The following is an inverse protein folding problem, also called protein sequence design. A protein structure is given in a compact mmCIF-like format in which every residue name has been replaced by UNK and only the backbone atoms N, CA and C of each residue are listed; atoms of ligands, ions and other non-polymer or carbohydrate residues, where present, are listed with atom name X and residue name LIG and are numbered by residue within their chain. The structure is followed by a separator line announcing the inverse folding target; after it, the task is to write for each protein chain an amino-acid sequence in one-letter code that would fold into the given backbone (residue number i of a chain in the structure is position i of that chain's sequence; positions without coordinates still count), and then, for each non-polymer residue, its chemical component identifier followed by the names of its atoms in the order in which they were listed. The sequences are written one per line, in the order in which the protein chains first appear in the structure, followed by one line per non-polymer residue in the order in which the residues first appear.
data_IF_491589700893
#
_entry.id   IF_491589700893
#
_cell.length_a   1.000
_cell.length_b   1.000
_cell.length_c   1.000
_cell.angle_alpha   90.00
_cell.angle_beta   90.00
_cell.angle_gamma   90.00
#
_symmetry.space_group_name_H-M   'P 1'
#
loop_
_entity.id
_entity.type
_entity.pdbx_description
1 polymer ?
#
# COMPACT_ATOMS: atom_id res chain seq x y z
N UNK A 1 20.64 -9.42 -13.81
CA UNK A 1 19.71 -9.08 -14.23
C UNK A 1 19.36 -7.30 -13.78
N UNK A 2 19.58 -7.20 -15.60
CA UNK A 2 20.02 -6.12 -15.69
C UNK A 2 18.48 -4.74 -15.49
N UNK A 3 18.10 -3.81 -14.58
CA UNK A 3 17.17 -3.09 -14.57
C UNK A 3 16.61 -2.06 -15.57
N UNK A 4 16.33 -2.51 -16.68
CA UNK A 4 16.04 -2.02 -18.27
C UNK A 4 14.77 -2.38 -18.74
N UNK A 5 14.14 -0.86 -18.86
CA UNK A 5 13.25 -0.41 -19.48
C UNK A 5 11.14 -0.90 -18.86
N UNK A 6 11.14 -1.08 -18.00
CA UNK A 6 9.80 -0.84 -16.76
C UNK A 6 10.14 0.27 -15.99
N UNK A 7 11.53 1.15 -15.24
CA UNK A 7 11.83 1.90 -14.88
C UNK A 7 12.11 2.97 -15.18
N UNK A 8 12.61 3.11 -16.30
CA UNK A 8 13.49 4.21 -17.04
C UNK A 8 13.17 5.50 -16.96
N UNK A 9 11.90 6.36 -16.31
CA UNK A 9 11.82 7.64 -16.40
C UNK A 9 12.34 8.10 -15.28
N UNK A 10 13.89 8.86 -15.61
CA UNK A 10 14.45 9.22 -14.22
C UNK A 10 13.59 9.90 -13.42
N UNK A 11 13.94 9.63 -11.91
CA UNK A 11 13.12 9.85 -10.68
C UNK A 11 13.21 11.24 -10.34
N UNK A 12 13.98 12.14 -11.06
CA UNK A 12 14.52 13.41 -11.26
C UNK A 12 13.28 13.97 -12.00
N UNK A 13 12.97 13.13 -13.12
CA UNK A 13 11.77 13.71 -14.27
C UNK A 13 10.47 13.42 -13.86
N UNK A 14 10.47 12.31 -12.82
CA UNK A 14 8.55 12.24 -12.38
C UNK A 14 8.92 12.85 -10.77
N UNK A 15 9.66 13.47 -10.41
CA UNK A 15 9.39 14.57 -9.16
C UNK A 15 8.57 15.41 -8.82
N UNK A 16 8.81 16.48 -10.11
CA UNK A 16 7.90 17.63 -10.94
C UNK A 16 6.47 17.36 -10.86
N UNK A 17 6.14 16.31 -11.69
CA UNK A 17 5.12 15.79 -11.96
C UNK A 17 4.29 15.12 -11.12
N UNK A 18 4.45 14.76 -10.58
CA UNK A 18 4.06 14.11 -8.73
C UNK A 18 4.17 15.69 -7.76
N UNK A 19 4.29 16.56 -7.87
CA UNK A 19 4.21 17.87 -7.44
C UNK A 19 5.34 17.89 -6.33
N UNK A 20 6.25 17.09 -6.50
CA UNK A 20 7.53 17.23 -5.47
C UNK A 20 8.79 18.60 -5.90
N UNK A 21 9.23 19.44 -5.19
CA UNK A 21 10.24 20.06 -5.58
C UNK A 21 11.38 19.21 -6.47
N UNK A 22 12.05 20.00 -7.57
CA UNK A 22 12.79 19.79 -8.38
C UNK A 22 14.85 19.31 -7.61
N UNK A 23 14.78 20.36 -6.57
CA UNK A 23 15.93 20.56 -5.46
C UNK A 23 16.10 19.23 -5.11
N UNK A 24 15.29 18.06 -4.79
CA UNK A 24 15.61 17.23 -3.73
C UNK A 24 15.89 16.87 -2.80
N UNK A 25 15.36 18.22 -1.98
CA UNK A 25 15.78 18.42 -0.43
C UNK A 25 14.64 17.54 0.72
N UNK A 26 13.79 17.13 -0.41
CA UNK A 26 12.62 16.44 0.63
C UNK A 26 11.20 15.33 -0.28
N UNK A 27 11.56 14.19 -0.25
CA UNK A 27 10.71 13.30 -1.16
C UNK A 27 9.58 12.40 -0.28
N UNK A 28 8.93 13.02 1.35
CA UNK A 28 8.46 12.82 1.94
C UNK A 28 7.35 13.61 2.24
N UNK A 29 6.12 13.25 2.13
CA UNK A 29 4.37 13.57 2.49
C UNK A 29 4.64 13.00 3.84
N UNK A 30 4.05 13.66 4.63
CA UNK A 30 4.09 13.31 6.44
C UNK A 30 2.95 12.18 6.14
N UNK A 31 3.45 10.56 6.71
CA UNK A 31 2.81 9.80 6.50
C UNK A 31 2.78 9.03 8.20
N UNK A 32 1.94 8.59 8.84
CA UNK A 32 1.91 7.80 9.85
C UNK A 32 2.92 6.79 9.79
N UNK A 33 3.61 6.68 11.03
CA UNK A 33 4.18 5.26 11.24
C UNK A 33 3.40 4.34 11.61
N UNK A 34 3.43 3.10 10.57
CA UNK A 34 2.88 1.68 10.50
C UNK A 34 3.80 0.90 10.65
N UNK A 35 3.45 -0.01 11.97
CA UNK A 35 4.41 -0.79 11.55
C UNK A 35 3.64 -2.42 10.87
N UNK A 36 4.88 -3.24 10.26
CA UNK A 36 4.74 -3.55 9.16
C UNK A 36 3.76 -4.60 8.61
N UNK A 37 2.42 -4.95 10.15
CA UNK A 37 1.31 -5.52 10.17
C UNK A 37 0.65 -5.06 10.89
N UNK A 38 0.02 -4.23 10.87
CA UNK A 38 -1.29 -4.29 11.63
C UNK A 38 -2.58 -5.12 11.14
N UNK A 39 -2.99 -5.87 11.87
CA UNK A 39 -4.21 -6.29 11.32
C UNK A 39 -5.29 -5.75 11.00
N UNK A 40 -5.13 -4.55 11.35
CA UNK A 40 -5.97 -3.70 10.27
C UNK A 40 -6.05 -3.40 8.66
N UNK A 41 -4.53 -3.25 8.43
CA UNK A 41 -4.18 -3.40 6.79
C UNK A 41 -4.40 -5.12 6.28
N UNK A 42 -5.43 -5.67 6.93
CA UNK A 42 -5.29 -7.40 6.07
C UNK A 42 -6.99 -7.10 5.95
N UNK A 43 -8.14 -6.15 7.01
CA UNK A 43 -9.04 -5.78 6.60
C UNK A 43 -9.46 -5.17 5.49
N UNK A 44 -8.53 -4.85 5.07
CA UNK A 44 -8.35 -3.94 3.50
C UNK A 44 -8.18 -4.35 2.52
N UNK A 45 -9.06 -4.96 1.95
CA UNK A 45 -8.96 -6.28 0.51
C UNK A 45 -8.53 -7.86 1.00
N UNK A 46 -9.07 -8.22 2.01
CA UNK A 46 -8.94 -9.57 2.79
C UNK A 46 -8.66 -10.64 1.74
N UNK A 47 -9.20 -11.01 0.52
CA UNK A 47 -8.77 -11.87 -0.20
C UNK A 47 -7.29 -11.57 -0.75
N UNK A 48 -6.51 -10.54 -0.40
CA UNK A 48 -4.84 -10.66 -1.34
C UNK A 48 -4.53 -11.51 -0.53
N UNK A 49 -4.77 -11.98 0.97
CA UNK A 49 -3.60 -12.48 1.17
C UNK A 49 -3.42 -14.36 0.98
N UNK A 50 -4.78 -14.72 0.69
CA UNK A 50 -5.25 -15.66 0.66
C UNK A 50 -5.12 -16.00 -0.90
N UNK A 51 -5.11 -14.81 -2.46
CA UNK A 51 -4.36 -14.58 -3.14
C UNK A 51 -2.64 -15.06 -3.45
N UNK A 52 -2.55 -14.53 -2.60
CA UNK A 52 -0.58 -14.00 -2.56
C UNK A 52 -0.44 -15.34 -2.19
N UNK A 53 -0.72 -16.03 -1.19
CA UNK A 53 -0.53 -17.23 -0.80
C UNK A 53 -0.42 -18.53 -1.46
N UNK A 54 -1.83 -18.49 -2.21
CA UNK A 54 -2.04 -19.04 -3.34
C UNK A 54 -0.95 -19.28 -4.41
N UNK A 55 -0.17 -17.75 -4.73
CA UNK A 55 0.54 -17.46 -6.05
C UNK A 55 2.11 -18.31 -5.38
N UNK A 56 2.25 -18.04 -4.53
CA UNK A 56 3.22 -18.61 -3.49
C UNK A 56 3.37 -19.95 -3.46
N UNK A 57 2.24 -20.71 -3.17
CA UNK A 57 2.42 -22.75 -2.98
C UNK A 57 2.24 -22.87 -4.34
N UNK A 58 1.74 -22.68 -5.65
CA UNK A 58 2.22 -22.71 -6.91
C UNK A 58 3.11 -22.75 -7.70
N UNK A 59 3.73 -22.17 -6.71
CA UNK A 59 5.94 -22.02 -7.02
C UNK A 59 6.44 -23.46 -6.80
N UNK A 60 5.44 -23.99 -5.74
CA UNK A 60 5.99 -25.12 -5.46
C UNK A 60 5.47 -26.76 -5.66
N UNK A 61 4.22 -26.42 -6.54
CA UNK A 61 3.75 -27.89 -6.58
C UNK A 61 3.66 -27.76 -8.77
N UNK A 62 4.83 -29.13 -9.15
CA UNK A 62 4.82 -29.33 -10.20
C UNK A 62 4.24 -28.83 -11.20
N UNK A 63 4.40 -29.09 -12.48
CA UNK A 63 3.40 -28.73 -13.74
C UNK A 63 2.56 -29.44 -14.38
N UNK A 64 1.89 -30.40 -13.46
CA UNK A 64 1.07 -30.89 -13.93
C UNK A 64 -0.56 -30.87 -13.45
N UNK A 65 -1.45 -29.79 -13.57
CA UNK A 65 -2.95 -29.74 -13.33
C UNK A 65 -3.24 -28.93 -13.83
N UNK A 66 -3.73 -29.27 -14.70
CA UNK A 66 -4.46 -28.21 -15.57
C UNK A 66 -5.74 -27.61 -15.62
N UNK A 67 -6.07 -27.36 -14.07
CA UNK A 67 -6.85 -26.21 -13.64
C UNK A 67 -6.45 -24.81 -13.37
N UNK A 68 -5.52 -24.34 -14.09
CA UNK A 68 -4.83 -23.04 -14.02
C UNK A 68 -5.02 -21.94 -14.49
N UNK A 69 -5.61 -20.91 -13.44
CA UNK A 69 -5.06 -19.67 -13.55
C UNK A 69 -3.79 -20.03 -13.53
N UNK A 70 -3.15 -19.99 -14.85
CA UNK A 70 -1.40 -19.67 -14.57
C UNK A 70 -0.94 -18.26 -13.84
N UNK A 71 -0.18 -18.46 -13.00
CA UNK A 71 0.62 -17.01 -12.25
C UNK A 71 1.12 -16.13 -13.35
N UNK A 72 0.28 -15.23 -13.81
CA UNK A 72 1.71 -14.32 -14.99
C UNK A 72 1.79 -13.39 -14.00
N UNK A 73 2.80 -13.02 -14.54
CA UNK A 73 3.60 -12.27 -14.58
C UNK A 73 3.24 -10.55 -13.89
N UNK A 74 1.91 -10.50 -14.58
CA UNK A 74 0.83 -9.36 -14.39
C UNK A 74 0.32 -9.74 -12.90
N UNK A 75 -0.49 -10.94 -12.44
CA UNK A 75 -0.89 -11.23 -11.06
C UNK A 75 -0.06 -10.99 -10.16
N UNK A 76 0.87 -11.57 -10.53
CA UNK A 76 1.96 -11.28 -9.21
C UNK A 76 1.88 -9.45 -8.74
N UNK A 77 2.55 -9.34 -9.93
CA UNK A 77 2.29 -7.61 -9.91
C UNK A 77 1.38 -6.81 -9.17
N UNK A 78 0.03 -7.53 -9.41
CA UNK A 78 -1.07 -6.78 -9.40
C UNK A 78 -1.35 -6.99 -7.84
N UNK A 79 -1.13 -8.41 -7.37
CA UNK A 79 -1.27 -8.50 -6.05
C UNK A 79 -0.17 -8.03 -5.31
N UNK A 80 1.12 -7.50 -5.43
CA UNK A 80 2.39 -6.87 -4.71
C UNK A 80 1.71 -5.72 -4.57
N UNK A 81 1.56 -5.13 -5.63
CA UNK A 81 0.46 -3.59 -5.93
C UNK A 81 -0.37 -3.41 -5.09
N UNK A 82 -0.90 -4.19 -5.15
CA UNK A 82 -2.52 -3.90 -3.78
C UNK A 82 -1.81 -3.93 -2.47
N UNK A 83 -0.98 -4.94 -2.00
CA UNK A 83 -0.71 -5.01 -0.31
C UNK A 83 0.13 -3.65 -0.51
N UNK A 84 0.96 -3.05 -1.36
CA UNK A 84 1.68 -2.27 -1.43
C UNK A 84 0.44 -0.96 -1.09
N UNK A 85 -0.56 -0.53 -1.87
CA UNK A 85 -1.31 0.56 -1.46
C UNK A 85 -2.07 0.37 -0.34
N UNK A 86 -2.57 -1.23 0.02
CA UNK A 86 -3.41 -0.88 1.24
C UNK A 86 -2.59 -0.20 2.53
N UNK A 87 -1.16 -0.41 2.39
CA UNK A 87 -0.02 -0.16 3.63
C UNK A 87 -0.08 1.51 3.15
N UNK A 88 -0.14 1.56 1.78
CA UNK A 88 -0.19 3.23 1.89
C UNK A 88 -1.16 4.01 2.13
N UNK A 89 -2.25 3.70 1.94
CA UNK A 89 -3.37 3.99 1.90
C UNK A 89 -3.95 3.95 3.63
N UNK A 90 -3.63 3.08 4.27
CA UNK A 90 -3.73 3.27 5.69
C UNK A 90 -3.00 4.69 6.61
N UNK A 91 -1.79 4.47 5.92
CA UNK A 91 -0.70 5.48 6.21
C UNK A 91 -1.24 6.71 6.00
N UNK A 92 -1.83 7.16 4.36
CA UNK A 92 -2.01 8.34 4.22
C UNK A 92 -3.30 8.96 4.41
N UNK A 93 -4.55 7.74 5.39
CA UNK A 93 -5.62 8.20 5.64
C UNK A 93 -5.72 9.29 6.71
N UNK A 94 -4.80 9.34 7.50
CA UNK A 94 -4.72 10.30 9.32
C UNK A 94 -4.64 11.55 8.84
N UNK A 95 -3.85 12.19 7.91
CA UNK A 95 -3.80 13.22 7.46
C UNK A 95 -4.87 13.34 6.59
N UNK A 96 -5.41 12.75 5.85
CA UNK A 96 -6.30 12.89 5.07
C UNK A 96 -8.37 13.23 5.78
N UNK A 97 -8.03 12.40 6.87
CA UNK A 97 -9.57 12.26 7.45
C UNK A 97 -9.77 13.34 7.98
N UNK A 98 -8.46 13.96 8.86
CA UNK A 98 -8.98 15.59 9.66
C UNK A 98 -8.99 16.82 8.50
N UNK A 99 -8.74 16.58 7.05
CA UNK A 99 -8.74 17.55 6.23
C UNK A 99 -10.58 16.95 5.36
N UNK A 100 -10.72 16.17 5.20
CA UNK A 100 -12.47 15.60 4.57
C UNK A 100 -13.10 14.90 4.96
N UNK A 101 -13.39 15.15 6.40
CA UNK A 101 -14.09 14.20 7.14
C UNK A 101 -15.04 13.64 6.26
N UNK A 102 -16.45 14.23 5.70
CA UNK A 102 -17.28 13.84 4.65
C UNK A 102 -17.39 13.46 3.79
N UNK A 103 -16.21 12.65 3.56
CA UNK A 103 -16.26 11.89 1.92
C UNK A 103 -16.16 10.18 2.55
N UNK A 104 -17.11 9.50 1.66
CA UNK A 104 -18.16 8.68 1.64
C UNK A 104 -16.60 7.68 2.08
N UNK A 105 -15.50 7.40 1.58
CA UNK A 105 -14.40 6.54 1.78
C UNK A 105 -14.37 6.34 3.15
N UNK A 106 -14.30 7.19 4.23
CA UNK A 106 -14.29 7.55 5.63
C UNK A 106 -15.10 6.63 6.73
N UNK A 107 -16.82 6.58 5.87
CA UNK A 107 -17.54 5.69 6.29
C UNK A 107 -17.52 4.16 6.18
N UNK A 108 -16.28 3.65 5.57
CA UNK A 108 -16.17 2.27 5.45
C UNK A 108 -15.53 1.56 6.75
N UNK A 109 -16.30 0.69 7.30
CA UNK A 109 -16.42 -0.04 8.72
C UNK A 109 -14.86 0.24 9.44
N UNK A 110 -13.91 -0.12 8.66
CA UNK A 110 -12.23 -0.26 8.89
C UNK A 110 -11.89 1.28 9.42
N UNK A 111 -12.32 2.18 9.27
CA UNK A 111 -11.83 3.81 10.23
C UNK A 111 -12.77 4.02 11.04
N UNK A 112 -13.93 3.02 11.69
CA UNK A 112 -14.78 3.17 13.11
C UNK A 112 -14.12 1.83 13.87
N UNK A 113 -12.92 0.97 13.15
CA UNK A 113 -12.38 -0.26 14.17
C UNK A 113 -11.52 0.40 15.30
N UNK A 114 -11.94 -0.31 16.43
CA UNK A 114 -11.24 0.15 17.81
C UNK A 114 -9.69 0.09 17.62
N UNK A 115 -9.13 -0.64 16.52
CA UNK A 115 -8.22 -0.70 16.73
C UNK A 115 -7.25 0.44 15.35
N UNK A 116 -8.10 0.95 14.94
CA UNK A 116 -7.76 1.77 14.04
C UNK A 116 -7.90 3.69 14.70
N UNK A 117 -7.88 3.24 16.49
CA UNK A 117 -7.79 4.54 17.27
C UNK A 117 -6.17 4.73 17.54
N UNK A 118 -5.70 3.64 18.05
CA UNK A 118 -4.58 4.02 18.56
C UNK A 118 -3.77 4.79 17.41
N UNK A 119 -3.82 4.16 16.48
CA UNK A 119 -2.75 5.31 15.28
C UNK A 119 -3.30 5.83 14.87
N UNK A 120 -4.59 6.52 15.24
CA UNK A 120 -5.11 8.05 14.67
C UNK A 120 -4.36 8.81 16.08
N UNK A 121 -3.78 8.51 17.19
CA UNK A 121 -3.33 8.69 18.24
C UNK A 121 -1.86 9.04 18.25
N UNK A 122 -0.73 8.04 17.34
CA UNK A 122 0.32 7.81 17.71
C UNK A 122 0.79 9.05 16.35
N UNK A 123 0.38 9.23 15.88
CA UNK A 123 0.59 10.63 14.51
C UNK A 123 0.40 11.87 15.08
N UNK A 124 -0.20 12.27 16.30
CA UNK A 124 -0.34 13.37 16.84
C UNK A 124 0.53 13.91 17.82
N UNK A 125 1.22 13.02 17.97
CA UNK A 125 2.43 13.30 19.11
C UNK A 125 3.65 14.29 18.33
N UNK A 126 3.66 13.42 17.19
CA UNK A 126 5.11 14.12 16.32
C UNK A 126 4.34 15.25 15.52
N UNK A 127 3.74 16.35 15.71
CA UNK A 127 3.07 17.44 15.45
C UNK A 127 3.36 18.49 16.30
N UNK A 128 3.94 18.40 17.42
CA UNK A 128 4.49 18.93 18.72
C UNK A 128 6.29 19.63 18.68
N UNK A 129 6.62 18.45 18.07
CA UNK A 129 8.40 18.45 17.95
C UNK A 129 8.95 19.32 16.39
#
# INVERSE_FOLDING_TARGET
MNGEYLTSTPREMMRPMAGFLTDGRSFYNARAVLDRSTSLCKKLFPAIDERHDRLAAKKKLSPEYNNFIQPTVAANALVQMIMMLRKTFMQDSMPKIKLRRCHPIWQLSIFSDPAYLPFKRKSCVRDLL
#
